data_IF_335738191502
#
_entry.id   IF_335738191502
#
_cell.length_a   1.000
_cell.length_b   1.000
_cell.length_c   1.000
_cell.angle_alpha   90.00
_cell.angle_beta   90.00
_cell.angle_gamma   90.00
#
_symmetry.space_group_name_H-M   'P 1'
#
loop_
_entity.id
_entity.type
_entity.pdbx_description
1 polymer ?
#
# COMPACT_ATOMS: atom_id res chain seq x y z
N UNK A 1 -33.78 -16.29 -19.20
CA UNK A 1 -33.26 -16.65 -17.81
C UNK A 1 -32.15 -17.73 -18.17
N UNK A 2 -32.90 -18.90 -17.32
CA UNK A 2 -31.52 -19.79 -17.29
C UNK A 2 -30.52 -20.44 -18.00
N UNK A 3 -30.85 -19.54 -19.64
CA UNK A 3 -29.29 -19.30 -20.33
C UNK A 3 -28.22 -18.11 -20.00
N UNK A 4 -29.00 -17.57 -19.42
CA UNK A 4 -28.45 -16.18 -18.88
C UNK A 4 -27.24 -17.04 -17.32
N UNK A 5 -27.82 -17.31 -16.11
CA UNK A 5 -27.18 -17.90 -15.44
C UNK A 5 -26.63 -19.45 -15.43
N UNK A 6 -26.96 -20.04 -17.05
CA UNK A 6 -25.69 -21.18 -17.30
C UNK A 6 -24.50 -20.31 -18.05
N UNK A 7 -24.52 -19.38 -18.53
CA UNK A 7 -23.05 -18.27 -19.04
C UNK A 7 -22.32 -17.73 -17.90
N UNK A 8 -23.54 -17.21 -16.79
CA UNK A 8 -22.63 -16.75 -15.78
C UNK A 8 -21.62 -17.48 -14.95
N UNK A 9 -22.56 -18.46 -14.79
CA UNK A 9 -21.77 -19.54 -14.15
C UNK A 9 -20.57 -19.71 -14.78
N UNK A 10 -20.75 -20.80 -15.81
CA UNK A 10 -19.42 -21.15 -16.66
C UNK A 10 -18.64 -19.56 -16.97
N UNK A 11 -18.84 -18.70 -16.90
CA UNK A 11 -17.81 -17.44 -16.90
C UNK A 11 -17.06 -17.09 -15.30
N UNK A 12 -17.91 -17.15 -13.92
CA UNK A 12 -17.14 -17.43 -13.16
C UNK A 12 -16.52 -18.38 -12.81
N UNK A 13 -16.37 -19.82 -13.15
CA UNK A 13 -15.80 -20.88 -13.23
C UNK A 13 -14.46 -20.84 -13.83
N UNK A 14 -14.11 -19.44 -14.64
CA UNK A 14 -12.73 -18.75 -15.03
C UNK A 14 -12.27 -17.87 -14.27
N UNK A 15 -10.77 -17.81 -14.83
CA UNK A 15 -9.74 -17.12 -13.82
C UNK A 15 -10.33 -15.50 -13.84
N UNK A 16 -10.93 -15.52 -14.97
CA UNK A 16 -11.41 -13.78 -15.56
C UNK A 16 -12.66 -13.88 -14.81
N UNK A 17 -13.48 -14.85 -14.71
CA UNK A 17 -15.08 -14.27 -14.21
C UNK A 17 -14.50 -14.15 -12.49
N UNK A 18 -13.57 -15.19 -11.33
CA UNK A 18 -13.70 -14.60 -10.40
C UNK A 18 -12.94 -13.33 -9.93
N UNK A 19 -12.38 -12.91 -10.66
CA UNK A 19 -11.96 -11.56 -10.86
C UNK A 19 -12.66 -10.19 -10.72
N UNK A 20 -13.51 -10.23 -11.92
CA UNK A 20 -14.47 -9.05 -11.93
C UNK A 20 -15.71 -9.82 -10.69
N UNK A 21 -16.08 -10.48 -10.26
CA UNK A 21 -16.65 -11.01 -9.09
C UNK A 21 -15.76 -10.39 -7.89
N UNK A 22 -14.39 -10.28 -7.58
CA UNK A 22 -14.45 -9.71 -6.24
C UNK A 22 -14.22 -8.20 -6.41
N UNK A 23 -13.41 -7.57 -7.61
CA UNK A 23 -13.60 -6.35 -8.53
C UNK A 23 -15.25 -5.74 -7.48
N UNK A 24 -15.85 -6.16 -8.03
CA UNK A 24 -17.31 -5.84 -7.55
C UNK A 24 -17.69 -5.76 -6.26
N UNK A 25 -17.46 -6.59 -5.92
CA UNK A 25 -17.77 -6.77 -3.97
C UNK A 25 -16.52 -5.91 -3.54
N UNK A 26 -15.60 -5.47 -4.15
CA UNK A 26 -14.63 -4.44 -3.52
C UNK A 26 -14.66 -2.66 -3.80
N UNK A 27 -15.88 -2.49 -4.97
CA UNK A 27 -16.59 -1.49 -5.23
C UNK A 27 -17.72 -0.89 -3.86
N UNK A 28 -18.12 -1.86 -2.83
CA UNK A 28 -18.72 -1.45 -1.88
C UNK A 28 -17.82 -0.01 -1.22
N UNK A 29 -18.56 1.01 -0.85
CA UNK A 29 -18.01 1.80 0.19
C UNK A 29 -16.69 2.73 -0.68
N UNK A 30 -16.44 2.50 -1.83
CA UNK A 30 -14.85 3.09 -2.65
C UNK A 30 -15.06 4.67 -2.47
N UNK A 31 -16.10 5.19 -3.41
CA UNK A 31 -16.30 6.69 -2.77
C UNK A 31 -16.49 7.32 -1.18
N UNK A 32 -16.15 6.22 -0.47
CA UNK A 32 -15.87 6.52 1.16
C UNK A 32 -14.79 7.70 1.40
N UNK A 33 -14.40 9.00 2.36
CA UNK A 33 -13.23 9.30 2.61
C UNK A 33 -13.02 8.43 3.44
N UNK A 34 -11.06 8.50 3.66
CA UNK A 34 -10.35 7.61 4.47
C UNK A 34 -10.40 7.73 5.41
N UNK A 35 -11.89 7.33 6.48
CA UNK A 35 -11.86 7.39 7.48
C UNK A 35 -12.27 6.34 8.30
N UNK A 36 -12.16 5.25 7.53
CA UNK A 36 -11.91 3.59 8.28
C UNK A 36 -10.86 3.32 9.08
N UNK A 37 -10.95 2.64 10.34
CA UNK A 37 -10.07 2.22 11.25
C UNK A 37 -8.49 1.73 10.94
N UNK A 38 -8.71 1.16 9.47
CA UNK A 38 -7.34 0.29 9.56
C UNK A 38 -6.62 0.97 8.42
N UNK A 39 -5.75 2.21 8.78
CA UNK A 39 -4.81 2.36 8.14
C UNK A 39 -4.92 3.66 7.05
N UNK A 40 -6.00 4.39 8.07
CA UNK A 40 -6.48 5.65 7.09
C UNK A 40 -5.37 6.75 7.56
N UNK A 41 -4.33 6.63 7.85
CA UNK A 41 -2.86 7.56 8.24
C UNK A 41 -2.03 7.86 6.51
N UNK A 42 -2.56 6.36 6.66
CA UNK A 42 -1.48 6.38 5.18
C UNK A 42 -2.12 6.09 3.81
N UNK A 43 -3.75 6.50 3.82
CA UNK A 43 -4.24 6.58 2.66
C UNK A 43 -4.50 8.46 2.80
N UNK A 44 -4.79 9.05 3.93
CA UNK A 44 -4.81 10.08 3.92
C UNK A 44 -3.21 11.16 3.36
N UNK A 45 -1.99 10.52 4.16
CA UNK A 45 -1.03 10.97 3.45
C UNK A 45 -0.70 11.08 2.20
N UNK A 46 -1.19 9.51 1.42
CA UNK A 46 -1.03 9.69 0.43
C UNK A 46 -2.25 10.47 -0.47
N UNK A 47 -3.24 10.62 -0.49
CA UNK A 47 -4.30 11.80 -0.46
C UNK A 47 -3.45 12.92 -0.62
N UNK A 48 -3.26 13.37 0.56
CA UNK A 48 -2.38 14.80 0.64
C UNK A 48 -1.47 14.84 -0.31
N UNK A 49 -0.52 14.22 -0.37
CA UNK A 49 0.44 14.57 -1.79
C UNK A 49 -0.28 14.38 -2.57
N UNK A 50 -1.08 13.62 -2.98
CA UNK A 50 -1.82 14.16 -4.51
C UNK A 50 -2.44 15.44 -4.55
N UNK A 51 -3.03 15.86 -3.67
CA UNK A 51 -4.33 17.30 -3.48
C UNK A 51 -3.22 18.45 -3.16
N UNK A 52 -1.73 18.32 -3.10
CA UNK A 52 -0.86 19.06 -2.77
C UNK A 52 0.05 19.39 -4.36
N UNK A 53 0.16 18.30 -5.33
CA UNK A 53 -0.07 18.21 -6.88
C UNK A 53 -0.90 19.11 -7.17
N UNK A 54 -2.08 18.98 -6.72
CA UNK A 54 -3.38 19.66 -7.77
C UNK A 54 -3.48 21.60 -6.94
N UNK A 55 -3.07 21.37 -5.82
CA UNK A 55 -3.40 22.55 -5.35
C UNK A 55 -1.82 23.47 -5.61
N UNK A 56 -0.98 22.88 -5.49
CA UNK A 56 0.14 23.72 -5.45
C UNK A 56 0.98 23.67 -6.63
N UNK A 57 2.68 23.07 -7.17
CA UNK A 57 2.81 22.96 -8.26
C UNK A 57 3.30 21.35 -8.52
N UNK A 58 2.68 20.63 -9.52
CA UNK A 58 2.74 19.51 -9.66
C UNK A 58 4.40 18.69 -9.99
N UNK A 59 5.36 19.23 -9.41
CA UNK A 59 7.08 18.73 -9.49
C UNK A 59 6.63 17.11 -8.96
N UNK A 60 6.30 16.57 -9.62
CA UNK A 60 7.14 14.50 -9.18
C UNK A 60 7.93 14.27 -8.41
N UNK A 61 9.26 15.12 -8.48
CA UNK A 61 10.29 14.97 -8.00
C UNK A 61 10.38 15.75 -6.39
N UNK A 62 9.23 17.02 -6.07
CA UNK A 62 9.34 17.37 -4.65
C UNK A 62 8.11 16.68 -4.41
N UNK A 63 7.45 15.82 -4.00
CA UNK A 63 6.07 16.17 -3.46
C UNK A 63 5.71 16.57 -2.37
N UNK A 64 4.73 17.21 -1.38
CA UNK A 64 4.71 17.69 -0.26
C UNK A 64 3.88 17.09 0.40
N UNK A 65 3.54 17.67 1.56
CA UNK A 65 2.74 16.74 2.90
C UNK A 65 2.17 18.25 3.85
N UNK A 66 1.13 18.50 4.55
CA UNK A 66 1.28 19.14 5.26
C UNK A 66 1.48 19.50 6.43
N UNK A 67 1.93 18.40 6.99
CA UNK A 67 2.07 18.27 8.91
C UNK A 67 3.95 18.37 9.13
N UNK A 68 4.52 19.25 7.86
CA UNK A 68 5.47 19.82 8.26
C UNK A 68 5.93 20.77 9.21
N UNK A 69 4.99 21.55 9.52
CA UNK A 69 4.95 22.63 10.35
C UNK A 69 5.52 23.87 9.05
N UNK A 70 7.02 24.89 9.76
CA UNK A 70 7.33 25.92 8.92
C UNK A 70 7.63 25.39 7.48
N UNK A 71 8.03 24.16 7.62
CA UNK A 71 8.95 23.69 6.28
C UNK A 71 7.95 23.77 5.42
N UNK A 72 8.97 23.43 4.13
CA UNK A 72 8.22 24.00 2.79
C UNK A 72 7.10 22.85 2.75
N UNK A 73 6.90 21.37 3.24
CA UNK A 73 6.42 20.01 3.01
C UNK A 73 7.34 19.25 2.27
N UNK A 74 7.96 19.70 1.85
CA UNK A 74 9.17 18.09 0.90
C UNK A 74 9.12 17.14 1.52
N UNK A 75 8.97 16.17 1.45
CA UNK A 75 9.09 15.01 2.07
C UNK A 75 10.11 14.05 1.08
N UNK A 76 10.88 13.04 1.81
CA UNK A 76 11.63 12.15 1.29
C UNK A 76 10.86 10.93 1.23
N UNK A 77 9.87 10.70 0.47
CA UNK A 77 9.40 9.26 0.38
C UNK A 77 9.40 8.55 -0.94
N UNK A 78 8.54 7.54 -0.82
CA UNK A 78 8.42 6.51 -1.90
C UNK A 78 8.08 7.58 -3.12
N UNK A 79 8.75 6.80 -4.86
CA UNK A 79 8.45 7.48 -5.50
C UNK A 79 6.71 8.25 -6.30
N UNK A 80 6.29 9.11 -6.25
CA UNK A 80 5.11 9.35 -6.00
C UNK A 80 3.87 9.34 -7.50
N UNK A 81 4.55 8.17 -8.04
CA UNK A 81 3.67 8.08 -9.41
C UNK A 81 2.48 7.68 -8.92
N UNK A 82 2.18 7.21 -8.46
CA UNK A 82 0.72 6.53 -7.10
C UNK A 82 0.07 7.79 -7.01
N UNK A 83 0.16 8.77 -6.47
CA UNK A 83 0.30 10.05 -5.70
C UNK A 83 -0.21 11.12 -7.23
N UNK A 84 0.63 10.71 -8.36
CA UNK A 84 0.46 11.47 -9.36
C UNK A 84 -0.40 11.26 -10.24
N UNK A 85 -1.20 9.93 -10.03
CA UNK A 85 -1.81 9.25 -11.28
C UNK A 85 -2.93 9.92 -10.60
N UNK A 86 -3.06 10.25 -9.13
CA UNK A 86 -4.66 10.30 -8.42
C UNK A 86 -5.05 12.03 -9.07
N UNK A 87 -3.09 12.50 -8.49
CA UNK A 87 -3.71 14.01 -8.75
C UNK A 87 -4.05 14.45 -10.61
N UNK A 88 -3.13 13.69 -11.66
CA UNK A 88 -4.43 13.50 -12.39
C UNK A 88 -5.66 13.86 -12.81
N UNK A 89 -6.33 12.58 -11.84
CA UNK A 89 -7.76 12.35 -12.17
C UNK A 89 -8.56 13.37 -11.07
N UNK A 90 -7.71 13.97 -10.06
CA UNK A 90 -8.03 15.28 -9.86
C UNK A 90 -8.66 16.23 -10.68
N UNK A 91 -7.31 16.63 -11.46
CA UNK A 91 -7.40 17.61 -12.72
C UNK A 91 -8.45 17.57 -13.61
N UNK A 92 -8.68 15.83 -13.62
CA UNK A 92 -9.84 15.46 -14.79
C UNK A 92 -11.14 15.76 -14.59
N UNK A 93 -11.49 15.50 -13.42
CA UNK A 93 -13.17 15.46 -12.78
C UNK A 93 -13.49 16.50 -11.69
N UNK A 94 -12.28 17.07 -10.77
CA UNK A 94 -12.38 17.69 -9.71
C UNK A 94 -11.58 17.15 -8.29
N UNK A 95 -11.33 17.67 -7.46
CA UNK A 95 -10.87 16.99 -6.28
C UNK A 95 -11.93 15.98 -5.65
N UNK A 96 -11.58 14.84 -5.12
CA UNK A 96 -12.34 14.10 -4.27
C UNK A 96 -11.70 13.11 -3.59
N UNK A 97 -12.32 12.48 -2.69
CA UNK A 97 -11.15 12.12 -1.24
C UNK A 97 -10.79 10.22 -2.17
N UNK A 98 -11.74 9.68 -2.80
CA UNK A 98 -11.80 8.18 -3.28
C UNK A 98 -11.43 7.70 -4.63
N UNK A 99 -10.66 8.52 -5.53
CA UNK A 99 -10.11 8.99 -6.92
C UNK A 99 -8.75 7.17 -6.84
N UNK A 100 -8.17 7.91 -6.07
CA UNK A 100 -7.04 6.77 -5.42
C UNK A 100 -7.18 4.85 -5.18
N UNK A 101 -8.63 4.64 -4.50
CA UNK A 101 -9.16 3.65 -4.38
C UNK A 101 -9.50 2.97 -5.71
N UNK A 102 -9.96 3.88 -6.16
CA UNK A 102 -10.43 2.98 -7.67
C UNK A 102 -9.19 3.05 -8.67
N UNK A 103 -8.44 3.65 -8.68
CA UNK A 103 -7.27 3.67 -9.38
C UNK A 103 -6.51 2.18 -9.23
N UNK A 104 -6.43 2.28 -7.87
CA UNK A 104 -5.57 0.75 -6.77
C UNK A 104 -6.54 -0.49 -7.31
N UNK A 105 -7.72 0.32 -7.03
CA UNK A 105 -8.67 -1.18 -7.86
C UNK A 105 -8.14 -2.05 -8.92
N UNK A 106 -8.55 -1.17 -9.78
CA UNK A 106 -8.15 -1.14 -11.45
C UNK A 106 -7.07 -2.24 -11.59
N UNK A 107 -5.95 -1.40 -11.41
CA UNK A 107 -4.43 -1.59 -11.71
C UNK A 107 -4.19 -2.63 -10.40
N UNK A 108 -4.78 -3.33 -10.25
CA UNK A 108 -4.38 -4.75 -9.00
C UNK A 108 -5.14 -5.44 -9.50
N UNK A 109 -6.48 -5.63 -10.26
CA UNK A 109 -7.27 -6.48 -10.62
C UNK A 109 -6.73 -6.68 -12.10
N UNK A 110 -5.92 -5.19 -12.90
CA UNK A 110 -5.47 -5.98 -13.84
C UNK A 110 -4.11 -7.25 -13.97
N UNK A 111 -3.64 -6.64 -12.63
CA UNK A 111 -2.30 -7.39 -12.05
C UNK A 111 -2.26 -9.09 -11.94
N UNK A 112 -3.32 -9.13 -10.94
CA UNK A 112 -3.85 -10.45 -10.94
C UNK A 112 -4.39 -11.18 -11.92
N UNK A 113 -5.31 -10.57 -13.30
CA UNK A 113 -5.60 -10.84 -14.34
C UNK A 113 -4.34 -11.76 -15.28
N UNK A 114 -2.94 -10.42 -15.30
CA UNK A 114 -1.94 -11.16 -15.49
C UNK A 114 -0.76 -12.31 -14.90
N UNK A 115 -0.72 -11.94 -13.72
CA UNK A 115 -0.96 -13.30 -12.41
C UNK A 115 -1.30 -14.46 -12.86
N UNK A 116 -2.39 -14.41 -12.82
CA UNK A 116 -3.35 -15.60 -13.19
C UNK A 116 -2.89 -16.17 -14.95
N UNK A 117 -2.68 -15.36 -15.57
CA UNK A 117 -1.83 -16.02 -17.11
C UNK A 117 -0.81 -16.33 -16.94
N UNK A 118 0.15 -15.97 -16.25
CA UNK A 118 1.40 -16.83 -16.14
C UNK A 118 1.56 -17.57 -15.52
N UNK A 119 0.69 -17.83 -14.88
CA UNK A 119 0.77 -18.88 -13.73
C UNK A 119 -0.46 -20.62 -15.01
N UNK A 120 -1.04 -20.00 -15.43
CA UNK A 120 -1.94 -20.77 -16.62
C UNK A 120 -0.73 -21.23 -17.21
N UNK A 121 0.01 -20.76 -17.96
CA UNK A 121 1.04 -20.82 -18.92
C UNK A 121 2.64 -21.19 -18.31
N UNK A 122 2.58 -21.39 -17.15
CA UNK A 122 4.00 -22.07 -16.15
C UNK A 122 3.39 -23.45 -15.56
N UNK A 123 2.14 -23.71 -14.94
CA UNK A 123 1.59 -24.73 -14.43
C UNK A 123 0.49 -25.34 -14.97
N UNK A 124 -0.86 -25.19 -14.38
CA UNK A 124 -2.34 -25.68 -15.20
C UNK A 124 -3.41 -24.79 -14.37
N UNK A 125 -4.30 -25.19 -15.10
CA UNK A 125 -5.81 -24.76 -14.69
C UNK A 125 -5.75 -24.22 -13.40
N UNK A 126 -5.54 -25.70 -12.59
CA UNK A 126 -5.98 -25.14 -11.31
C UNK A 126 -5.75 -24.65 -10.57
N UNK A 127 -4.14 -24.90 -10.61
CA UNK A 127 -3.45 -24.22 -10.15
C UNK A 127 -3.12 -22.77 -10.04
N UNK A 128 -3.36 -22.66 -11.38
CA UNK A 128 -3.60 -21.07 -11.68
C UNK A 128 -4.83 -19.98 -10.86
N UNK A 129 -5.83 -20.87 -11.49
CA UNK A 129 -7.17 -20.83 -10.72
C UNK A 129 -7.33 -20.56 -9.14
N UNK A 130 -6.67 -21.55 -8.45
CA UNK A 130 -6.67 -21.54 -6.74
C UNK A 130 -5.78 -20.33 -5.92
N UNK A 131 -4.12 -20.04 -6.99
CA UNK A 131 -3.53 -18.86 -6.48
C UNK A 131 -3.91 -17.53 -6.72
N UNK A 132 -5.22 -17.45 -7.73
CA UNK A 132 -5.54 -16.24 -7.62
C UNK A 132 -7.28 -15.87 -7.08
N UNK A 133 -7.70 -17.16 -6.48
CA UNK A 133 -8.38 -17.25 -5.66
C UNK A 133 -7.56 -16.81 -4.69
N UNK A 134 -7.14 -17.68 -3.32
CA UNK A 134 -6.03 -17.28 -2.82
C UNK A 134 -5.59 -16.20 -2.76
N UNK A 135 -5.01 -15.47 -3.74
CA UNK A 135 -4.52 -14.11 -3.50
C UNK A 135 -5.33 -13.12 -3.52
N UNK A 136 -6.83 -13.12 -4.33
CA UNK A 136 -7.74 -12.21 -4.28
C UNK A 136 -8.39 -12.68 -2.76
N UNK A 137 -8.60 -13.11 -2.14
CA UNK A 137 -8.99 -13.12 -0.99
C UNK A 137 -8.40 -12.95 0.20
N UNK A 138 -6.90 -12.93 0.57
CA UNK A 138 -5.72 -12.91 1.57
C UNK A 138 -6.18 -11.02 1.85
N UNK A 139 -4.64 -10.94 2.33
CA UNK A 139 -4.70 -9.69 2.44
C UNK A 139 -4.59 -8.44 1.37
N UNK A 140 -5.08 -8.77 0.41
CA UNK A 140 -4.92 -8.56 -0.70
C UNK A 140 -6.56 -7.53 -1.36
N UNK A 141 -7.56 -8.36 -0.60
CA UNK A 141 -8.70 -7.85 -0.78
C UNK A 141 -9.36 -6.76 0.47
N UNK A 142 -8.74 -6.33 1.35
CA UNK A 142 -8.83 -5.59 1.62
C UNK A 142 -7.65 -3.85 0.98
N UNK A 143 -6.68 -4.41 0.77
CA UNK A 143 -5.72 -3.62 0.49
C UNK A 143 -5.65 -2.99 -0.97
N UNK A 144 -6.04 -4.14 -2.31
CA UNK A 144 -6.42 -3.55 -3.53
C UNK A 144 -7.50 -2.36 -3.54
N UNK A 145 -7.87 -2.01 -2.52
CA UNK A 145 -8.85 -0.71 -2.62
C UNK A 145 -8.61 0.09 -1.88
N UNK A 146 -7.42 0.03 -1.05
CA UNK A 146 -6.89 1.19 -0.38
C UNK A 146 -6.03 2.19 -0.85
N UNK A 147 -6.28 3.33 -0.76
CA UNK A 147 -5.19 5.03 -1.43
C UNK A 147 -3.81 4.65 -0.86
N UNK A 148 -3.35 3.69 -1.33
CA UNK A 148 -2.12 3.19 -0.84
C UNK A 148 -1.29 2.32 -2.21
N UNK A 149 -0.39 2.34 -2.65
CA UNK A 149 0.57 2.36 -3.49
C UNK A 149 1.19 0.58 -3.41
N UNK A 150 1.02 0.19 -1.98
CA UNK A 150 1.34 -1.47 -2.07
C UNK A 150 0.87 -2.36 -2.96
N UNK A 151 -0.58 -2.41 -2.75
CA UNK A 151 -1.09 -3.52 -4.53
C UNK A 151 -0.57 -3.08 -5.73
N UNK A 152 -0.89 -1.68 -5.91
CA UNK A 152 -0.57 -0.99 -6.77
C UNK A 152 0.76 -1.61 -7.50
N UNK A 153 1.89 -1.19 -6.51
CA UNK A 153 3.18 -1.80 -7.19
C UNK A 153 3.62 -2.95 -7.68
N UNK A 154 2.87 -3.85 -6.40
CA UNK A 154 3.09 -5.41 -6.96
C UNK A 154 2.50 -5.81 -8.11
N UNK A 155 1.06 -5.07 -8.41
CA UNK A 155 1.02 -5.37 -9.52
C UNK A 155 1.53 -5.28 -10.94
N UNK A 156 2.15 -4.09 -10.74
CA UNK A 156 2.77 -3.66 -11.88
C UNK A 156 4.13 -4.46 -11.95
N UNK A 157 4.78 -4.96 -10.89
CA UNK A 157 5.06 -5.87 -11.11
C UNK A 157 4.90 -7.43 -11.42
N UNK A 158 4.07 -8.37 -11.20
CA UNK A 158 3.41 -8.93 -11.82
C UNK A 158 3.12 -8.60 -12.99
N UNK A 159 2.99 -7.99 -13.65
CA UNK A 159 2.41 -7.66 -15.31
C UNK A 159 4.25 -7.40 -15.99
N UNK A 160 4.64 -6.82 -15.47
CA UNK A 160 6.12 -6.79 -15.87
C UNK A 160 6.77 -8.81 -15.91
N UNK A 161 6.71 -9.16 -14.87
CA UNK A 161 7.08 -10.74 -14.93
C UNK A 161 6.12 -11.41 -16.32
N UNK A 162 4.50 -11.58 -16.14
CA UNK A 162 4.13 -11.63 -17.33
C UNK A 162 4.62 -11.44 -18.88
N UNK A 163 5.27 -10.10 -18.82
CA UNK A 163 5.84 -9.56 -19.82
C UNK A 163 7.82 -10.42 -19.84
N UNK A 164 8.37 -10.56 -19.00
CA UNK A 164 9.32 -11.37 -19.15
C UNK A 164 9.48 -12.95 -20.09
N UNK A 165 8.19 -13.53 -19.27
CA UNK A 165 7.61 -15.12 -19.59
C UNK A 165 7.34 -14.50 -21.32
N UNK A 166 6.37 -13.79 -21.87
CA UNK A 166 6.57 -13.35 -23.55
C UNK A 166 8.04 -13.55 -23.92
N UNK A 167 8.23 -12.41 -23.31
CA UNK A 167 9.85 -12.41 -24.33
C UNK A 167 10.67 -13.92 -24.36
N UNK A 168 10.53 -14.18 -23.20
CA UNK A 168 11.36 -15.61 -23.75
C UNK A 168 10.47 -16.45 -24.43
N UNK A 169 9.47 -16.37 -24.86
CA UNK A 169 8.80 -17.28 -25.87
C UNK A 169 8.50 -16.75 -27.42
N UNK A 170 8.84 -15.38 -27.30
CA UNK A 170 8.70 -14.55 -28.78
C UNK A 170 9.69 -13.81 -29.61
N UNK A 171 10.55 -13.32 -28.28
CA UNK A 171 11.90 -12.88 -28.42
C UNK A 171 11.78 -11.30 -28.70
N UNK A 172 10.22 -11.08 -28.84
CA UNK A 172 9.92 -9.30 -29.28
C UNK A 172 10.75 -8.36 -28.78
N UNK A 173 11.71 -7.21 -28.46
CA UNK A 173 11.85 -6.34 -28.21
C UNK A 173 10.60 -5.50 -27.06
N UNK A 174 9.25 -5.79 -27.96
CA UNK A 174 8.47 -4.94 -26.86
C UNK A 174 7.94 -5.60 -25.86
N UNK A 175 7.99 -6.70 -25.71
CA UNK A 175 7.57 -7.24 -24.33
C UNK A 175 9.34 -7.22 -23.21
N UNK A 176 10.17 -7.03 -23.86
CA UNK A 176 10.86 -6.62 -23.05
C UNK A 176 11.19 -5.48 -22.68
N UNK A 177 10.88 -4.02 -22.99
CA UNK A 177 10.75 -2.78 -23.04
C UNK A 177 9.33 -2.67 -21.85
N UNK A 178 8.15 -3.55 -22.43
CA UNK A 178 6.85 -3.36 -21.14
C UNK A 178 7.60 -4.32 -19.81
N UNK A 179 8.26 -4.98 -20.44
CA UNK A 179 8.69 -5.55 -18.48
C UNK A 179 9.46 -4.54 -17.97
N UNK A 180 10.69 -3.75 -18.54
CA UNK A 180 11.35 -2.62 -18.01
C UNK A 180 10.51 -1.22 -17.57
N UNK A 181 9.72 -1.28 -18.28
CA UNK A 181 8.62 0.42 -17.77
C UNK A 181 7.79 -0.41 -16.76
N UNK A 182 7.20 -1.84 -16.76
CA UNK A 182 6.10 -1.87 -15.75
C UNK A 182 6.81 -2.46 -14.20
N UNK A 183 7.91 -3.11 -14.41
CA UNK A 183 8.74 -3.35 -13.36
C UNK A 183 9.37 -2.27 -12.34
N UNK A 184 9.98 -1.15 -13.81
CA UNK A 184 10.83 0.41 -13.16
C UNK A 184 9.59 0.96 -11.99
N UNK A 185 8.09 0.87 -12.61
CA UNK A 185 7.17 1.99 -11.81
C UNK A 185 7.31 0.86 -10.65
N UNK A 186 6.65 -0.19 -10.66
CA UNK A 186 6.21 -1.02 -9.80
C UNK A 186 7.16 -0.73 -8.35
N UNK A 187 8.54 -1.03 -8.71
CA UNK A 187 9.31 -0.78 -7.64
C UNK A 187 9.77 0.47 -7.21
N UNK A 188 9.47 1.42 -8.20
CA UNK A 188 9.72 2.58 -7.89
C UNK A 188 8.80 3.38 -6.62
N UNK A 189 7.17 2.50 -7.08
CA UNK A 189 6.31 3.09 -6.48
C UNK A 189 6.26 2.91 -4.62
N UNK A 190 7.03 0.96 -4.78
CA UNK A 190 7.23 0.75 -3.25
C UNK A 190 8.68 -0.55 -3.41
N UNK A 191 9.87 -0.25 -2.95
CA UNK A 191 10.40 -0.94 -2.87
C UNK A 191 10.22 -2.38 -2.35
N UNK A 192 9.65 -2.98 -1.48
CA UNK A 192 9.42 -3.99 -1.02
C UNK A 192 9.08 -4.92 -2.97
N UNK A 193 8.29 -4.37 -3.21
CA UNK A 193 7.79 -5.10 -4.76
C UNK A 193 9.09 -5.54 -5.41
N UNK A 194 10.67 -5.38 -5.46
CA UNK A 194 12.01 -6.37 -5.42
C UNK A 194 11.81 -7.34 -5.08
N UNK A 195 10.95 -7.84 -4.52
CA UNK A 195 10.98 -9.23 -3.86
C UNK A 195 10.68 -10.00 -5.12
N UNK A 196 9.82 -9.68 -6.02
CA UNK A 196 9.22 -10.51 -7.19
C UNK A 196 10.06 -10.24 -8.32
N UNK A 197 10.64 -9.46 -8.35
CA UNK A 197 11.66 -9.14 -9.38
C UNK A 197 12.95 -10.47 -9.07
N UNK A 198 13.17 -11.04 -7.92
CA UNK A 198 13.98 -12.37 -7.60
C UNK A 198 13.33 -13.76 -7.97
N UNK A 199 11.71 -13.44 -8.99
CA UNK A 199 11.51 -15.15 -9.62
C UNK A 199 12.51 -14.51 -10.87
N UNK A 200 13.17 -13.70 -10.92
CA UNK A 200 14.25 -13.48 -12.41
C UNK A 200 15.05 -14.70 -11.87
N UNK A 201 16.01 -15.42 -11.38
CA UNK A 201 16.56 -16.29 -10.98
C UNK A 201 16.30 -17.38 -12.17
N UNK A 202 14.96 -17.55 -12.19
CA UNK A 202 14.03 -19.05 -12.80
C UNK A 202 15.00 -18.96 -14.50
N UNK A 203 14.27 -17.81 -15.11
CA UNK A 203 15.39 -17.93 -16.70
C UNK A 203 16.77 -17.77 -16.94
N UNK A 204 17.22 -17.56 -15.89
CA UNK A 204 18.82 -17.65 -15.39
C UNK A 204 19.22 -19.50 -15.48
N UNK A 205 18.57 -20.32 -14.70
CA UNK A 205 18.58 -21.51 -14.41
C UNK A 205 18.18 -21.98 -15.68
N UNK A 206 17.32 -21.78 -17.06
CA UNK A 206 16.68 -22.33 -18.01
C UNK A 206 17.86 -22.52 -18.89
N UNK A 207 17.93 -23.48 -19.53
CA UNK A 207 18.50 -23.45 -21.21
C UNK A 207 18.10 -22.49 -22.08
N UNK A 208 18.24 -20.90 -21.97
CA UNK A 208 18.01 -20.04 -22.81
C UNK A 208 19.24 -19.61 -23.52
N UNK A 209 18.93 -19.01 -24.44
CA UNK A 209 19.83 -18.39 -25.74
C UNK A 209 20.82 -17.38 -24.58
N UNK A 210 21.83 -16.92 -25.11
CA UNK A 210 22.57 -16.01 -23.54
C UNK A 210 22.18 -14.63 -23.58
N UNK A 211 21.81 -14.44 -25.51
CA UNK A 211 21.15 -13.38 -25.80
C UNK A 211 19.87 -13.13 -24.87
N UNK A 212 19.40 -13.87 -24.65
CA UNK A 212 17.84 -13.59 -23.80
C UNK A 212 18.30 -13.70 -22.17
N UNK A 213 19.18 -14.28 -22.10
CA UNK A 213 19.92 -13.75 -20.43
C UNK A 213 20.26 -12.53 -20.22
N UNK A 214 21.13 -11.84 -20.91
CA UNK A 214 21.78 -11.02 -20.76
C UNK A 214 21.01 -9.92 -21.05
N UNK A 215 19.75 -10.09 -22.07
CA UNK A 215 19.06 -8.79 -22.33
C UNK A 215 17.99 -8.69 -20.81
N UNK A 216 17.56 -9.90 -20.72
CA UNK A 216 17.09 -9.88 -19.13
C UNK A 216 18.62 -8.66 -18.09
N UNK A 217 18.86 -9.57 -17.94
CA UNK A 217 19.78 -8.99 -16.94
C UNK A 217 20.18 -7.31 -16.87
N UNK A 218 20.10 -6.93 -18.33
CA UNK A 218 20.77 -5.50 -18.36
C UNK A 218 18.92 -4.38 -18.33
N UNK A 219 17.88 -5.50 -18.23
CA UNK A 219 16.96 -4.58 -17.78
C UNK A 219 16.86 -4.91 -16.78
N UNK A 220 17.19 -5.52 -15.79
CA UNK A 220 16.53 -5.83 -14.67
C UNK A 220 17.99 -5.11 -13.65
N UNK A 221 19.00 -4.60 -14.22
CA UNK A 221 20.27 -3.60 -13.87
C UNK A 221 19.62 -2.46 -13.75
N UNK A 222 18.95 -1.94 -15.18
CA UNK A 222 18.92 -0.52 -15.56
C UNK A 222 17.39 -0.37 -14.25
N UNK A 223 16.68 -0.95 -14.26
CA UNK A 223 15.42 -1.26 -12.89
C UNK A 223 16.05 -0.96 -12.09
N UNK A 224 17.21 -1.94 -11.32
CA UNK A 224 17.75 -1.17 -10.08
C UNK A 224 18.69 -0.56 -9.83
N UNK A 225 19.20 0.23 -10.82
CA UNK A 225 19.95 1.43 -10.86
C UNK A 225 19.26 2.70 -11.41
N UNK A 226 17.56 2.29 -11.67
CA UNK A 226 16.63 3.57 -11.75
C UNK A 226 15.84 3.68 -10.03
N UNK A 227 15.90 2.47 -9.31
CA UNK A 227 15.31 2.35 -7.89
C UNK A 227 16.38 3.11 -6.82
N UNK A 228 17.35 3.05 -7.15
CA UNK A 228 19.25 3.25 -6.86
C UNK A 228 18.94 4.79 -6.54
N UNK A 229 18.92 5.72 -7.89
CA UNK A 229 18.71 6.67 -8.15
C UNK A 229 17.83 7.33 -7.25
N UNK A 230 16.41 7.01 -7.26
CA UNK A 230 15.36 7.73 -6.52
C UNK A 230 15.58 7.47 -4.95
N UNK A 231 15.89 5.99 -4.29
CA UNK A 231 15.74 5.63 -2.89
C UNK A 231 17.47 6.00 -1.95
N UNK A 232 18.38 5.69 -2.87
CA UNK A 232 19.48 5.96 -2.01
C UNK A 232 20.23 7.52 -2.43
N UNK A 233 20.14 8.22 -3.24
CA UNK A 233 20.37 9.72 -3.66
C UNK A 233 19.10 10.40 -3.62
N UNK A 234 18.27 10.99 -4.21
CA UNK A 234 17.69 11.90 -4.42
C UNK A 234 16.75 11.89 -2.92
N UNK A 235 16.36 10.74 -2.27
CA UNK A 235 15.60 10.55 -1.17
C UNK A 235 16.09 11.36 -0.28
N UNK A 236 17.64 10.66 0.35
CA UNK A 236 18.53 11.33 0.85
C UNK A 236 18.56 13.16 0.98
N UNK A 237 18.54 13.32 -0.04
CA UNK A 237 19.01 14.86 -1.06
C UNK A 237 17.73 15.62 -0.59
N UNK A 238 16.44 14.84 -0.50
CA UNK A 238 15.22 15.90 -0.04
C UNK A 238 14.80 15.75 1.06
N UNK A 239 15.44 14.58 2.16
CA UNK A 239 15.55 15.23 3.50
C UNK A 239 16.53 15.63 4.30
N UNK A 240 17.80 16.05 3.43
CA UNK A 240 19.01 16.45 4.10
C UNK A 240 18.43 18.21 4.08
N UNK A 241 17.92 18.30 2.66
CA UNK A 241 17.52 19.80 1.93
C UNK A 241 15.97 20.24 2.57
N UNK A 242 14.87 19.82 2.92
CA UNK A 242 13.59 19.91 3.40
C UNK A 242 13.09 19.52 4.51
N UNK A 243 14.33 18.33 5.42
CA UNK A 243 13.91 17.99 6.90
C UNK A 243 12.71 16.72 6.58
N UNK A 244 11.81 16.32 5.76
CA UNK A 244 10.59 15.67 6.29
C UNK A 244 10.94 14.12 5.78
N UNK A 245 10.83 13.01 6.74
CA UNK A 245 11.14 11.30 6.23
C UNK A 245 9.80 10.82 6.44
N UNK A 246 9.36 9.85 5.68
CA UNK A 246 8.21 8.77 5.30
C UNK A 246 9.12 7.74 6.52
N UNK A 247 10.35 7.17 6.22
CA UNK A 247 10.76 6.49 5.97
C UNK A 247 12.15 5.96 6.98
N UNK A 248 12.48 5.13 8.32
CA UNK A 248 13.80 5.08 8.45
C UNK A 248 14.26 3.75 8.32
N UNK A 249 14.99 3.83 7.36
CA UNK A 249 15.87 2.34 7.19
C UNK A 249 16.75 2.28 7.96
N UNK A 250 16.82 1.03 8.53
CA UNK A 250 18.16 0.29 9.68
C UNK A 250 19.07 -0.38 8.96
N UNK A 251 20.73 -0.03 9.70
CA UNK A 251 21.33 -1.21 9.26
C UNK A 251 21.26 -2.50 9.75
N UNK A 252 22.10 -3.18 9.67
CA UNK A 252 21.38 -5.07 9.26
C UNK A 252 21.40 -5.26 11.07
N UNK A 253 22.51 -5.12 11.92
CA UNK A 253 22.51 -5.08 13.18
C UNK A 253 21.28 -4.51 14.37
N UNK A 254 21.19 -3.06 13.69
CA UNK A 254 20.04 -2.57 14.57
C UNK A 254 18.25 -3.10 14.04
N UNK A 255 18.20 -3.35 12.77
CA UNK A 255 17.21 -4.20 12.29
C UNK A 255 16.88 -5.43 13.07
N UNK A 256 17.90 -6.21 12.91
CA UNK A 256 18.34 -8.12 13.72
C UNK A 256 17.67 -7.75 15.22
N UNK A 257 18.19 -6.55 15.50
CA UNK A 257 17.91 -6.71 17.29
C UNK A 257 17.00 -5.80 18.10
N UNK A 258 16.18 -5.03 16.71
CA UNK A 258 14.96 -4.46 17.48
C UNK A 258 13.86 -5.68 16.72
N UNK A 259 13.95 -6.51 15.64
CA UNK A 259 13.49 -7.63 15.16
C UNK A 259 12.88 -8.79 16.89
N UNK A 260 14.54 -8.93 17.23
CA UNK A 260 14.17 -9.81 18.74
C UNK A 260 12.91 -9.31 19.63
N UNK A 261 12.45 -8.56 19.41
CA UNK A 261 11.42 -8.55 20.59
C UNK A 261 9.44 -8.18 19.82
N UNK A 262 9.76 -8.52 18.59
CA UNK A 262 8.56 -8.90 18.27
C UNK A 262 8.49 -10.20 17.12
N UNK A 263 9.03 -11.22 17.73
CA UNK A 263 9.17 -12.52 16.60
C UNK A 263 7.49 -13.16 16.83
N UNK A 264 6.99 -12.98 17.78
CA UNK A 264 5.61 -13.41 17.72
C UNK A 264 4.72 -12.71 16.72
N UNK A 265 4.71 -11.36 16.45
CA UNK A 265 4.24 -10.43 15.35
C UNK A 265 4.63 -10.56 14.01
N UNK A 266 6.25 -10.88 14.18
CA UNK A 266 6.77 -11.13 12.47
C UNK A 266 6.32 -12.81 12.24
N UNK A 267 5.94 -13.28 13.58
CA UNK A 267 5.31 -14.63 12.40
C UNK A 267 4.01 -14.76 11.76
N UNK A 268 3.30 -13.68 12.79
CA UNK A 268 2.24 -13.23 12.60
C UNK A 268 1.56 -13.28 11.03
N UNK A 269 2.97 -12.24 10.31
CA UNK A 269 2.69 -11.91 8.93
C UNK A 269 2.43 -12.74 7.85
N UNK A 270 3.40 -14.05 8.59
CA UNK A 270 3.00 -15.49 7.92
C UNK A 270 1.77 -16.06 7.73
N UNK A 271 1.90 -16.47 9.48
CA UNK A 271 1.12 -17.57 9.33
C UNK A 271 -0.89 -17.47 9.32
N UNK A 272 -0.62 -15.80 9.41
CA UNK A 272 -2.01 -15.26 9.30
C UNK A 272 -1.92 -14.12 8.98
N UNK A 273 -1.53 -13.16 8.58
CA UNK A 273 -2.03 -11.26 8.25
C UNK A 273 -1.68 -11.49 6.53
N UNK A 274 -0.80 -12.62 6.09
CA UNK A 274 -0.34 -12.40 4.52
C UNK A 274 -1.62 -13.15 3.77
N UNK A 275 -2.29 -14.20 4.43
CA UNK A 275 -3.66 -14.62 4.02
C UNK A 275 -4.95 -14.75 4.47
N UNK A 276 -5.02 -13.93 5.49
CA UNK A 276 -5.94 -13.46 6.32
C UNK A 276 -6.58 -14.44 7.13
N UNK A 277 -6.01 -15.77 7.19
CA UNK A 277 -6.72 -17.35 7.02
C UNK A 277 -5.63 -17.85 7.28
N UNK A 278 -6.24 -18.98 8.50
CA UNK A 278 -5.12 -19.89 9.12
C UNK A 278 -5.12 -21.51 7.86
N UNK A 279 -6.42 -21.25 7.64
CA UNK A 279 -6.97 -22.61 6.47
C UNK A 279 -6.12 -22.61 5.63
N UNK A 280 -5.73 -21.08 5.26
CA UNK A 280 -4.76 -20.87 3.64
C UNK A 280 -3.61 -21.31 3.98
N UNK A 281 -3.34 -20.79 5.25
CA UNK A 281 -1.34 -21.08 5.69
C UNK A 281 -1.48 -22.57 5.73
N UNK A 282 -2.75 -23.45 6.63
CA UNK A 282 -2.40 -24.60 6.50
C UNK A 282 -2.54 -25.33 4.90
N UNK A 283 -2.93 -24.31 3.61
CA UNK A 283 -2.86 -25.00 2.45
C UNK A 283 -1.67 -25.12 1.84
N UNK A 284 -1.05 -23.35 1.92
CA UNK A 284 0.10 -23.13 2.02
C UNK A 284 1.40 -24.14 2.39
N UNK A 285 1.10 -24.30 3.37
CA UNK A 285 2.65 -25.33 4.20
C UNK A 285 2.26 -26.85 3.34
N UNK A 286 0.77 -27.16 2.65
CA UNK A 286 0.57 -28.45 2.02
C UNK A 286 1.22 -28.10 0.79
N UNK A 287 1.56 -27.28 0.10
CA UNK A 287 1.45 -26.97 -0.83
C UNK A 287 2.93 -26.71 -1.04
N UNK A 288 3.46 -26.16 -0.26
CA UNK A 288 5.37 -26.30 -0.11
C UNK A 288 5.42 -27.74 0.81
N UNK A 289 5.00 -28.35 1.01
CA UNK A 289 5.32 -30.52 0.87
C UNK A 289 5.32 -30.84 -0.46
N UNK A 290 4.91 -30.57 -1.35
CA UNK A 290 4.27 -31.25 -2.43
C UNK A 290 5.21 -30.41 -3.03
N UNK A 291 5.64 -29.35 -3.56
CA UNK A 291 6.40 -28.94 -3.86
C UNK A 291 8.00 -29.26 -3.48
N UNK A 292 8.38 -29.71 -2.53
CA UNK A 292 9.35 -30.61 -2.15
C UNK A 292 9.70 -31.83 -2.47
N UNK A 293 8.18 -32.58 -2.13
CA UNK A 293 8.51 -34.16 -2.68
C UNK A 293 9.00 -34.52 -4.02
N UNK A 294 7.91 -33.50 -5.00
CA UNK A 294 7.40 -33.40 -6.07
C UNK A 294 9.24 -32.79 -7.11
N UNK A 295 9.88 -32.72 -6.03
CA UNK A 295 11.62 -31.86 -6.56
C UNK A 295 11.30 -30.63 -7.82
N UNK A 296 10.14 -30.01 -6.92
CA UNK A 296 10.04 -28.97 -8.59
C UNK A 296 10.69 -27.80 -8.29
N UNK A 297 12.48 -28.07 -8.66
CA UNK A 297 13.12 -27.14 -8.18
C UNK A 297 13.39 -26.00 -9.12
N UNK A 298 12.91 -25.62 -9.94
CA UNK A 298 12.72 -24.22 -10.38
C UNK A 298 11.96 -23.50 -9.66
N UNK A 299 10.56 -24.05 -9.69
CA UNK A 299 9.83 -23.00 -8.78
C UNK A 299 10.38 -22.55 -7.05
N UNK A 300 11.20 -23.71 -6.07
CA UNK A 300 11.70 -24.19 -4.96
C UNK A 300 12.80 -22.83 -5.15
N UNK A 301 13.48 -23.08 -6.44
CA UNK A 301 14.84 -21.82 -6.38
C UNK A 301 13.83 -20.27 -6.57
N UNK A 302 13.22 -20.43 -7.15
CA UNK A 302 12.53 -18.74 -7.22
C UNK A 302 11.54 -18.46 -6.05
N UNK A 303 10.89 -19.38 -4.92
CA UNK A 303 10.73 -19.40 -3.87
C UNK A 303 11.65 -18.84 -3.00
N UNK A 304 12.72 -19.53 -3.01
CA UNK A 304 13.97 -20.00 -1.81
C UNK A 304 14.81 -18.04 -2.53
N UNK A 305 14.67 -17.50 -3.58
CA UNK A 305 15.46 -16.46 -3.96
C UNK A 305 14.48 -15.20 -3.13
N UNK A 306 13.19 -16.03 -3.33
CA UNK A 306 12.04 -14.46 -2.84
C UNK A 306 12.37 -14.50 -1.25
N UNK A 307 12.55 -15.57 -0.67
CA UNK A 307 12.70 -15.61 1.00
C UNK A 307 13.85 -14.63 1.14
N UNK A 308 14.80 -15.25 0.70
CA UNK A 308 16.42 -14.58 0.79
C UNK A 308 15.97 -12.90 0.48
N UNK A 309 15.59 -12.02 -0.49
CA UNK A 309 15.00 -10.87 -1.30
C UNK A 309 14.70 -10.28 0.27
N UNK A 310 13.64 -11.17 0.55
CA UNK A 310 12.35 -10.79 1.36
C UNK A 310 12.90 -10.19 2.76
N UNK A 311 13.93 -11.59 3.17
CA UNK A 311 14.60 -11.28 4.22
C UNK A 311 15.04 -10.52 4.57
N UNK A 312 15.91 -9.88 3.60
CA UNK A 312 17.03 -8.68 3.45
C UNK A 312 16.18 -7.60 3.82
N UNK A 313 14.76 -6.94 3.09
CA UNK A 313 13.62 -6.59 3.51
C UNK A 313 13.44 -6.21 4.64
N UNK A 314 12.97 -7.34 5.36
CA UNK A 314 12.32 -7.20 6.76
C UNK A 314 13.18 -6.70 7.39
N UNK A 315 14.98 -7.50 7.66
CA UNK A 315 16.01 -6.61 8.47
C UNK A 315 15.89 -5.02 8.20
N UNK A 316 16.05 -4.77 6.74
CA UNK A 316 16.43 -3.42 6.70
C UNK A 316 14.76 -2.56 7.05
N UNK A 317 14.33 -3.62 7.71
CA UNK A 317 12.52 -2.41 8.23
C UNK A 317 12.52 -2.23 9.75
N UNK A 318 13.04 -3.30 10.58
CA UNK A 318 13.65 -3.40 11.86
C UNK A 318 12.28 -3.54 12.24
N UNK A 319 11.96 -3.21 13.54
CA UNK A 319 10.44 -2.89 13.94
C UNK A 319 8.93 -2.54 13.78
N UNK A 320 9.47 -2.17 12.37
CA UNK A 320 8.29 -1.65 11.29
C UNK A 320 7.83 -2.66 10.52
N UNK A 321 8.40 -3.29 9.95
CA UNK A 321 7.92 -4.81 9.44
C UNK A 321 6.83 -5.60 10.67
N UNK A 322 7.15 -6.10 11.20
CA UNK A 322 6.23 -6.62 12.19
C UNK A 322 5.45 -6.10 12.75
N UNK A 323 5.29 -5.16 12.82
CA UNK A 323 4.10 -4.45 13.71
C UNK A 323 2.99 -3.69 12.21
N UNK A 324 2.96 -3.66 11.29
CA UNK A 324 2.21 -3.17 9.93
C UNK A 324 2.28 -4.17 9.10
N UNK A 325 1.29 -5.09 8.67
CA UNK A 325 0.68 -5.87 8.21
C UNK A 325 0.73 -5.35 6.90
N UNK A 326 0.62 -4.54 6.32
CA UNK A 326 0.67 -4.19 4.39
C UNK A 326 2.28 -4.42 3.82
N UNK A 327 3.33 -4.53 4.93
CA UNK A 327 4.52 -5.10 4.34
C UNK A 327 4.63 -6.45 3.80
N UNK A 328 4.01 -7.01 4.56
CA UNK A 328 4.15 -8.69 3.78
C UNK A 328 3.27 -8.34 2.06
N UNK A 329 2.63 -7.90 1.69
CA UNK A 329 1.68 -7.15 0.58
C UNK A 329 2.83 -8.00 -0.48
N UNK A 330 4.24 -8.00 -1.00
CA UNK A 330 4.94 -8.24 -1.62
C UNK A 330 5.43 -9.68 -1.93
N UNK A 331 5.55 -10.26 -0.79
CA UNK A 331 5.20 -11.42 -0.36
C UNK A 331 4.14 -12.55 -0.76
N UNK A 332 2.92 -11.98 -0.64
CA UNK A 332 1.84 -12.82 -0.77
C UNK A 332 1.49 -13.70 -2.00
N UNK A 333 1.35 -12.48 -2.97
CA UNK A 333 1.59 -13.65 -4.49
C UNK A 333 2.20 -14.70 -4.55
N UNK A 334 3.61 -14.92 -4.07
CA UNK A 334 4.28 -16.39 -3.89
C UNK A 334 3.74 -17.27 -2.82
N UNK A 335 3.00 -16.55 -1.74
CA UNK A 335 2.60 -17.68 -0.88
C UNK A 335 1.28 -18.29 -1.73
N UNK A 336 0.27 -17.35 -2.37
CA UNK A 336 -0.90 -17.60 -3.23
C UNK A 336 -0.34 -18.43 -4.29
N UNK A 337 0.78 -18.95 -5.15
CA UNK A 337 1.46 -20.01 -5.65
C UNK A 337 1.15 -20.73 -5.32
N UNK A 338 2.38 -21.02 -4.23
CA UNK A 338 2.52 -22.32 -3.02
C UNK A 338 0.86 -22.87 -2.52
N UNK A 339 0.71 -22.11 -2.14
CA UNK A 339 -0.88 -22.41 -1.56
C UNK A 339 -1.96 -22.91 -2.78
N UNK A 340 -2.04 -21.97 -3.87
CA UNK A 340 -2.95 -22.56 -4.69
C UNK A 340 -1.90 -24.00 -5.54
N UNK A 341 -0.34 -24.31 -5.88
CA UNK A 341 -0.26 -25.76 -6.05
C UNK A 341 -0.46 -26.70 -5.09
N UNK A 342 -0.96 -26.52 -3.55
CA UNK A 342 -1.12 -27.36 -3.15
C UNK A 342 -2.71 -27.61 -3.22
N UNK A 343 -3.67 -26.37 -3.44
CA UNK A 343 -5.25 -27.41 -3.46
C UNK A 343 -5.15 -27.57 -4.63
N UNK A 344 -3.92 -27.66 -5.98
CA UNK A 344 -4.03 -28.51 -7.33
C UNK A 344 -4.02 -29.82 -7.23
N UNK A 345 -3.49 -30.12 -5.76
CA UNK A 345 -3.30 -31.65 -5.51
C UNK A 345 -4.31 -32.68 -4.95
N UNK A 346 -5.26 -32.10 -4.32
CA UNK A 346 -6.11 -31.95 -3.42
C UNK A 346 -7.26 -32.56 -4.87
N UNK A 347 -8.01 -33.48 -4.57
CA UNK A 347 -9.54 -34.12 -4.98
C UNK A 347 -10.08 -32.90 -5.34
N UNK A 348 -11.16 -32.80 -6.42
CA UNK A 348 -11.80 -31.06 -6.66
C UNK A 348 -12.67 -30.77 -5.34
N UNK A 349 -13.88 -31.68 -5.39
CA UNK A 349 -14.71 -31.96 -4.28
C UNK A 349 -14.11 -30.56 -2.81
N UNK A 350 -13.40 -31.85 -2.42
CA UNK A 350 -12.57 -30.65 -1.20
C UNK A 350 -11.83 -30.10 -1.20
N UNK A 351 -10.91 -29.64 -2.43
CA UNK A 351 -10.46 -28.44 -2.57
C UNK A 351 -11.61 -27.04 -2.89
N UNK A 352 -12.90 -27.31 -3.66
CA UNK A 352 -14.01 -26.64 -3.00
C UNK A 352 -14.24 -26.28 -2.27
N UNK A 353 -14.97 -26.86 -0.99
CA UNK A 353 -14.61 -26.88 0.52
C UNK A 353 -14.30 -25.94 0.99
N UNK A 354 -12.48 -26.53 0.86
CA UNK A 354 -11.37 -26.04 1.49
C UNK A 354 -11.18 -23.96 0.83
N UNK A 355 -11.53 -23.87 -0.56
CA UNK A 355 -11.74 -22.90 -0.59
C UNK A 355 -12.47 -21.62 -0.23
N UNK A 356 -14.09 -22.20 -0.03
CA UNK A 356 -14.98 -21.67 0.40
C UNK A 356 -14.72 -21.47 2.58
N UNK A 357 -14.38 -21.80 2.92
CA UNK A 357 -13.71 -21.98 3.98
C UNK A 357 -12.97 -20.71 4.36
N UNK A 358 -11.75 -20.76 3.35
CA UNK A 358 -10.50 -19.82 3.32
C UNK A 358 -11.30 -18.53 2.31
N UNK A 359 -12.03 -18.34 1.81
CA UNK A 359 -12.88 -17.55 1.61
C UNK A 359 -13.68 -16.40 2.67
N UNK A 360 -13.96 -17.44 3.39
CA UNK A 360 -15.05 -16.97 4.76
C UNK A 360 -14.26 -16.92 5.69
N UNK A 361 -13.31 -16.86 5.70
CA UNK A 361 -12.26 -16.92 6.95
C UNK A 361 -11.70 -15.12 6.56
N UNK A 362 -11.17 -15.25 5.42
CA UNK A 362 -10.28 -14.38 5.21
C UNK A 362 -11.12 -13.03 4.99
N UNK A 363 -12.16 -12.97 4.67
CA UNK A 363 -13.43 -11.79 4.31
C UNK A 363 -13.97 -11.72 5.33
N UNK A 364 -14.44 -12.54 6.75
CA UNK A 364 -14.50 -12.03 7.53
C UNK A 364 -13.86 -10.98 8.71
N UNK A 365 -12.10 -11.76 8.89
CA UNK A 365 -11.40 -11.08 9.07
C UNK A 365 -10.91 -9.78 8.62
N UNK A 366 -11.51 -8.96 7.44
CA UNK A 366 -11.53 -8.01 6.81
C UNK A 366 -12.14 -7.18 6.51
N UNK A 367 -13.74 -7.58 6.37
CA UNK A 367 -14.71 -7.30 6.40
C UNK A 367 -15.22 -5.53 6.43
N UNK A 368 -14.35 -5.15 7.93
CA UNK A 368 -14.47 -3.63 8.78
C UNK A 368 -13.78 -2.96 8.12
N UNK A 369 -12.63 -3.24 7.30
CA UNK A 369 -12.05 -2.23 6.17
C UNK A 369 -13.04 -1.38 4.93
N UNK A 370 -14.59 -2.22 5.28
CA UNK A 370 -15.12 -1.76 3.85
C UNK A 370 -16.01 -0.44 4.33
N UNK A 371 -16.48 -0.37 5.56
CA UNK A 371 -17.39 0.64 6.45
C UNK A 371 -16.75 1.40 7.14
N UNK A 372 -17.42 2.35 7.20
CA UNK A 372 -16.81 3.94 8.00
C UNK A 372 -17.84 4.09 9.44
N UNK A 373 -17.09 3.85 10.38
CA UNK A 373 -17.96 3.83 11.63
C UNK A 373 -18.65 5.49 11.45
N UNK A 374 -19.65 4.89 12.25
CA UNK A 374 -20.20 6.82 12.31
C UNK A 374 -20.15 7.45 13.14
N UNK A 375 -18.92 7.02 14.40
CA UNK A 375 -18.34 7.93 14.65
C UNK A 375 -17.44 8.72 14.80
N UNK A 376 -17.08 8.28 13.51
CA UNK A 376 -15.59 8.94 12.94
C UNK A 376 -16.08 10.09 11.57
N UNK A 377 -17.59 10.18 11.25
CA UNK A 377 -18.13 11.25 10.54
C UNK A 377 -17.77 12.42 10.82
N UNK A 378 -18.11 12.72 12.31
CA UNK A 378 -17.74 14.16 12.84
C UNK A 378 -16.43 14.94 12.29
N UNK A 379 -15.42 13.98 11.72
CA UNK A 379 -13.93 14.62 11.02
C UNK A 379 -14.02 14.85 10.00
N UNK A 380 -15.46 14.79 8.83
CA UNK A 380 -15.79 15.71 7.98
C UNK A 380 -16.37 17.10 8.30
N UNK A 381 -16.80 17.54 9.27
CA UNK A 381 -17.02 18.85 9.43
C UNK A 381 -15.61 19.76 9.91
N UNK A 382 -14.67 19.31 9.61
CA UNK A 382 -13.46 20.33 9.83
C UNK A 382 -13.11 20.98 8.99
N UNK A 383 -13.25 20.47 7.81
CA UNK A 383 -12.75 20.84 6.54
C UNK A 383 -13.96 22.25 6.49
N UNK A 384 -15.16 22.01 6.21
CA UNK A 384 -15.66 23.46 5.90
C UNK A 384 -15.63 24.86 7.46
N UNK A 385 -15.24 24.32 8.37
CA UNK A 385 -15.13 24.62 9.95
C UNK A 385 -12.93 25.44 9.79
N UNK A 386 -12.71 24.56 8.74
CA UNK A 386 -11.40 25.26 8.95
C UNK A 386 -10.77 26.31 7.70
N UNK A 387 -12.14 26.26 6.92
CA UNK A 387 -11.96 26.90 5.40
C UNK A 387 -12.55 28.08 6.16
N UNK A 388 -13.52 28.33 7.20
CA UNK A 388 -14.28 29.19 7.28
C UNK A 388 -13.88 30.35 8.70
N UNK A 389 -12.47 29.65 8.98
CA UNK A 389 -12.39 30.31 10.22
C UNK A 389 -10.29 30.40 10.39
N UNK A 390 -10.04 30.23 9.34
CA UNK A 390 -8.34 29.49 9.43
C UNK A 390 -8.15 30.05 7.77
N UNK A 391 -7.45 31.45 7.76
CA UNK A 391 -6.94 32.10 6.32
C UNK A 391 -5.61 30.46 5.65
N UNK A 392 -5.74 30.41 4.22
CA UNK A 392 -4.86 29.54 3.86
C UNK A 392 -3.27 29.48 4.55
N UNK A 393 -2.66 30.80 4.24
CA UNK A 393 -1.53 30.77 4.75
C UNK A 393 -1.31 30.92 6.15
N UNK A 394 -2.44 30.81 7.28
CA UNK A 394 -2.31 29.87 8.49
C UNK A 394 -1.66 29.15 8.87
N UNK A 395 -0.58 28.60 9.82
CA UNK A 395 0.01 27.44 10.49
C UNK A 395 -0.92 27.07 11.52
N UNK A 396 -1.30 25.98 11.63
CA UNK A 396 -2.32 25.25 12.88
C UNK A 396 -1.44 24.45 13.47
N UNK A 397 -2.02 24.38 14.60
CA UNK A 397 -1.23 22.98 15.58
C UNK A 397 -2.90 22.21 16.25
N UNK A 398 -2.98 21.14 15.84
CA UNK A 398 -4.41 19.95 16.02
C UNK A 398 -3.57 18.88 17.03
N UNK A 399 -5.05 18.97 17.59
CA UNK A 399 -4.75 17.19 19.11
C UNK A 399 -5.06 16.35 18.39
N UNK A 400 -4.06 16.24 17.24
CA UNK A 400 -4.92 14.76 16.38
C UNK A 400 -3.90 13.91 16.74
N UNK A 401 -2.95 13.73 17.58
CA UNK A 401 -1.96 12.72 17.52
C UNK A 401 -0.64 12.71 16.63
N UNK A 402 -0.36 11.67 16.45
CA UNK A 402 1.10 11.40 15.20
C UNK A 402 -0.01 10.72 13.82
N UNK A 403 -0.97 11.08 13.51
CA UNK A 403 -2.25 10.07 12.80
C UNK A 403 -2.19 11.57 11.63
N UNK A 404 -2.04 12.44 10.85
CA UNK A 404 -2.31 13.26 10.09
C UNK A 404 -3.63 12.97 9.48
N UNK A 405 -4.67 12.33 10.01
CA UNK A 405 -6.11 12.21 9.09
C UNK A 405 -6.99 13.17 9.46
N UNK A 406 -6.25 14.15 10.85
CA UNK A 406 -7.51 14.88 11.16
C UNK A 406 -7.06 16.67 10.34
N UNK A 407 -5.22 16.67 10.60
CA UNK A 407 -5.15 17.82 9.73
C UNK A 407 -5.03 17.53 8.02
N UNK A 408 -5.24 16.15 7.64
CA UNK A 408 -5.30 16.54 6.19
C UNK A 408 -7.10 16.67 5.88
N UNK A 409 -7.90 16.79 6.36
CA UNK A 409 -9.20 17.33 6.58
C UNK A 409 -9.06 18.83 6.51
N UNK A 410 -8.32 19.43 7.26
CA UNK A 410 -8.58 20.75 8.04
C UNK A 410 -8.14 21.54 6.01
N UNK A 411 -7.58 21.08 5.10
CA UNK A 411 -6.76 21.71 3.89
C UNK A 411 -5.98 22.71 4.26
N UNK A 412 -5.06 22.71 5.62
CA UNK A 412 -4.24 23.84 6.40
C UNK A 412 -2.59 22.92 6.61
N UNK A 413 -1.58 23.83 6.25
CA UNK A 413 -0.34 23.42 6.91
C UNK A 413 -0.08 23.48 8.30
N UNK A 414 0.82 22.48 9.17
CA UNK A 414 0.97 22.59 10.06
C UNK A 414 1.44 21.43 11.08
N UNK A 415 0.98 21.58 12.13
CA UNK A 415 1.31 20.24 13.19
C UNK A 415 0.21 19.44 13.54
N UNK A 416 0.59 17.84 13.40
CA UNK A 416 -0.06 17.20 14.84
C UNK A 416 0.54 16.80 15.81
N UNK A 417 -0.42 16.74 16.98
CA UNK A 417 0.28 16.10 18.05
C UNK A 417 -0.43 15.60 19.00
N UNK A 418 -0.05 14.75 19.80
CA UNK A 418 -1.38 14.02 21.04
C UNK A 418 -1.40 14.82 21.65
N UNK A 419 -2.83 15.05 22.43
CA UNK A 419 -2.80 15.92 23.43
C UNK A 419 -2.41 16.15 24.75
N UNK A 420 -1.38 14.87 25.35
CA UNK A 420 -0.34 15.07 26.13
C UNK A 420 0.92 15.79 25.77
N UNK A 421 1.25 15.99 24.85
CA UNK A 421 2.49 16.74 23.88
C UNK A 421 1.85 18.56 24.22
N UNK A 422 0.31 18.52 23.79
CA UNK A 422 0.07 19.93 23.54
C UNK A 422 -0.05 20.62 25.10
N UNK A 423 -0.89 19.71 25.98
CA UNK A 423 -0.51 20.15 27.02
C UNK A 423 0.39 20.56 28.16
N UNK A 424 2.01 19.76 27.51
CA UNK A 424 2.93 20.35 28.31
C UNK A 424 3.54 21.57 28.33
N UNK A 425 4.01 21.86 29.31
CA UNK A 425 4.08 23.46 29.82
C UNK A 425 5.17 24.10 28.63
N UNK A 426 4.97 24.94 28.16
CA UNK A 426 5.86 25.51 26.75
C UNK A 426 5.95 24.93 25.37
N UNK A 427 5.04 24.01 25.29
CA UNK A 427 5.21 23.31 24.16
C UNK A 427 3.85 24.51 23.13
N UNK A 428 2.93 25.00 23.09
CA UNK A 428 2.11 25.46 22.49
C UNK A 428 3.10 26.87 22.32
N UNK A 429 3.50 27.49 23.66
CA UNK A 429 4.33 28.46 23.09
C UNK A 429 5.69 28.68 22.31
N UNK A 430 6.45 27.56 22.46
CA UNK A 430 7.26 26.99 21.72
C UNK A 430 7.34 26.76 20.17
N UNK A 431 5.77 25.74 19.93
CA UNK A 431 5.09 26.26 18.34
C UNK A 431 4.77 27.62 17.76
N UNK A 432 4.21 28.36 18.74
CA UNK A 432 3.83 29.87 18.63
C UNK A 432 4.92 30.68 17.95
N UNK A 433 6.15 30.20 18.66
CA UNK A 433 7.11 31.10 18.36
C UNK A 433 8.14 30.79 17.16
N UNK A 434 7.47 29.55 16.38
CA UNK A 434 7.74 29.42 14.93
C UNK A 434 6.97 29.47 14.26
N UNK A 435 5.24 30.28 14.74
CA UNK A 435 4.56 30.39 13.49
C UNK A 435 3.47 30.16 13.88
N UNK A 436 2.82 28.80 14.72
CA UNK A 436 1.69 28.58 14.80
C UNK A 436 0.56 29.86 15.41
N UNK A 437 -0.57 30.05 14.05
CA UNK A 437 -1.34 31.01 14.61
C UNK A 437 -2.74 30.22 14.90
N UNK A 438 -3.21 29.04 14.93
CA UNK A 438 -4.31 28.33 15.29
C UNK A 438 -4.02 27.07 15.90
N UNK A 439 -5.13 27.14 17.02
CA UNK A 439 -5.10 25.74 17.67
C UNK A 439 -6.36 25.32 17.90
N UNK A 440 -6.39 24.01 17.09
CA UNK A 440 -7.40 22.94 16.88
C UNK A 440 -7.55 22.26 18.15
N UNK A 441 -8.67 22.10 18.81
CA UNK A 441 -9.53 21.30 19.04
C UNK A 441 -10.17 19.94 19.04
N UNK A 442 -9.72 18.71 18.48
CA UNK A 442 -10.78 17.83 18.59
C UNK A 442 -11.32 17.46 20.21
N UNK A 443 -12.37 17.80 20.30
CA UNK A 443 -13.15 17.73 21.59
C UNK A 443 -13.50 15.98 22.13
N UNK A 444 -13.45 14.96 21.43
CA UNK A 444 -13.13 13.48 21.43
C UNK A 444 -11.99 13.35 21.76
N UNK A 445 -11.06 14.15 21.65
CA UNK A 445 -9.52 13.60 22.63
C UNK A 445 -9.59 14.40 23.41
N UNK A 446 -9.76 15.33 23.66
CA UNK A 446 -9.30 16.26 25.07
C UNK A 446 -10.40 17.60 25.08
N UNK A 447 -10.84 17.50 26.83
CA UNK A 447 -11.91 18.31 27.02
C UNK A 447 -11.54 19.44 27.64
N UNK A 448 -9.78 19.59 27.42
CA UNK A 448 -8.80 20.83 28.02
C UNK A 448 -9.55 21.77 27.60
N UNK A 449 -9.79 23.24 28.43
CA UNK A 449 -9.68 24.24 27.51
C UNK A 449 -8.73 25.13 27.88
N UNK A 450 -8.25 26.03 26.87
CA UNK A 450 -6.69 26.58 27.16
C UNK A 450 -6.89 28.34 26.91
N UNK A 451 -6.08 29.14 27.74
CA UNK A 451 -6.05 30.36 28.05
C UNK A 451 -6.05 31.16 26.75
N UNK A 452 -6.66 31.39 25.31
CA UNK A 452 -6.34 31.69 24.26
C UNK A 452 -8.22 32.19 24.28
N UNK A 453 -8.06 33.02 22.84
CA UNK A 453 -9.57 33.62 22.57
C UNK A 453 -10.01 32.60 21.63
N UNK A 454 -11.15 32.58 21.67
CA UNK A 454 -11.93 31.11 20.77
C UNK A 454 -12.29 31.61 19.51
N UNK A 455 -11.88 30.69 18.75
CA UNK A 455 -12.43 31.52 17.18
C UNK A 455 -13.59 30.92 16.68
N UNK A 456 -13.74 30.25 17.31
CA UNK A 456 -15.17 29.09 16.87
C UNK A 456 -14.76 28.00 17.87
N UNK A 457 -16.22 27.60 18.03
CA UNK A 457 -16.76 26.91 19.43
C UNK A 457 -17.89 25.64 19.03
N UNK A 458 -17.96 25.14 18.54
CA UNK A 458 -18.45 23.68 18.43
C UNK A 458 -19.46 22.63 19.13
N UNK A 459 -19.73 21.63 18.50
CA UNK A 459 -20.00 20.33 19.32
C UNK A 459 -18.87 18.91 19.18
N UNK A 460 -18.02 19.67 18.27
CA UNK A 460 -17.04 18.59 17.84
C UNK A 460 -15.73 19.17 17.90
N UNK A 461 -15.46 20.38 17.32
CA UNK A 461 -13.94 21.27 17.51
C UNK A 461 -14.24 22.46 18.33
N UNK A 462 -13.09 23.22 18.83
CA UNK A 462 -13.27 24.48 19.12
C UNK A 462 -11.52 24.74 18.42
N UNK A 463 -11.79 26.38 17.53
CA UNK A 463 -10.22 26.58 17.26
C UNK A 463 -9.98 28.09 18.17
N UNK A 464 -9.00 28.27 18.31
CA UNK A 464 -8.06 29.34 19.19
C UNK A 464 -7.43 29.77 19.21
N UNK A 465 -7.13 31.35 18.31
CA UNK A 465 -6.00 32.12 17.99
C UNK A 465 -4.86 32.13 19.55
N UNK A 466 -3.99 31.86 18.44
CA UNK A 466 -2.61 31.52 18.91
C UNK A 466 -1.87 32.89 19.59
N UNK A 467 -1.91 33.52 18.52
CA UNK A 467 -2.06 35.04 18.26
C UNK A 467 -2.31 36.00 18.89
N UNK A 468 -2.27 37.05 19.80
CA UNK A 468 -3.18 38.10 20.48
C UNK A 468 -3.18 39.37 19.43
N UNK A 469 -4.24 40.02 19.29
CA UNK A 469 -4.54 40.91 18.26
C UNK A 469 -3.59 41.99 17.99
N UNK A 470 -2.89 42.41 18.68
CA UNK A 470 -0.99 43.20 18.92
C UNK A 470 -0.37 42.11 17.95
N UNK A 471 -0.24 40.86 17.75
CA UNK A 471 0.88 40.64 16.89
C UNK A 471 0.40 40.24 15.77
N UNK A 472 -1.21 40.74 14.76
CA UNK A 472 -1.19 40.11 13.68
C UNK A 472 -0.74 41.79 12.86
#
# INVERSE_FOLDING_TARGET
MKNLFGSLSSFIKKGEGIILVFFLIRLVGITNPPLEIGHNWRQTLTNMIARNFYQGNPSILYPKVDVAGTLTGIIGSEFPIFNFIVYLFFELFGFDHWYGRLINLTVSSIGIYFFYKVLKSLFNYKTAYFSTLILLSSIWFAFSRKIMPDTFSVSLVMIGLYFIYRYIKTEKLINLILFFLFASVGCLSKIPALTLLSLLIVPVLLPLKLRIKVSISIATALIVCAIGVWYFYWVPHLIDTYGFRLFYPKSFTEGLNEIKGYIPELLSQFYFNALSSFVGFGIFLTGLFFLIKERKKLVLSGFVASVVIFAVFIIKTGAIFPTHNYYIVPFVPIMAVVAGYGMSQIPIKYAVIIAVLIIAESIANQQHDFFIDEDQLYKLEIENIAAEHIEEDELILINGGYNPQLIYFTDRTGWTAPTRLINKNGNIDSLRSLGAQKLIIDKHLSSTEYNYSKAYTGKHFEIYDLLEPEEL
#
